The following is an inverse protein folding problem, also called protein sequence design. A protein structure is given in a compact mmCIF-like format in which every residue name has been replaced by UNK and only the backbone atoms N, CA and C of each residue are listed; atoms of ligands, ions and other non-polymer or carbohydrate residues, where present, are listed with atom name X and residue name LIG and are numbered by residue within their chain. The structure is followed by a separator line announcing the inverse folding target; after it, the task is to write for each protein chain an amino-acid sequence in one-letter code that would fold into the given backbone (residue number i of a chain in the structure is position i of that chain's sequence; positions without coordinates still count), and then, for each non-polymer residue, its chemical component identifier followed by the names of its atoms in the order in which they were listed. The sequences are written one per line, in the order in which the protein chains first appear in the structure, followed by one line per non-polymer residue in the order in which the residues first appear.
data_IF_452354096694
#
_entry.id   IF_452354096694
#
_cell.length_a   1.000
_cell.length_b   1.000
_cell.length_c   1.000
_cell.angle_alpha   90.00
_cell.angle_beta   90.00
_cell.angle_gamma   90.00
#
_symmetry.space_group_name_H-M   'P 1'
#
loop_
_entity.id
_entity.type
_entity.pdbx_description
1 polymer ?
#
# COMPACT_ATOMS: atom_id res chain seq x y z
N UNK A 1 -79.27 -29.89 -36.87
CA UNK A 1 -78.29 -29.54 -38.00
C UNK A 1 -77.10 -28.77 -37.78
N UNK A 2 -75.82 -29.49 -37.97
CA UNK A 2 -74.39 -29.15 -38.01
C UNK A 2 -73.85 -28.83 -36.24
N UNK A 3 -72.92 -29.88 -35.66
CA UNK A 3 -72.23 -30.91 -36.27
C UNK A 3 -70.62 -30.37 -36.93
N UNK A 4 -69.62 -30.61 -35.98
CA UNK A 4 -68.40 -30.91 -36.05
C UNK A 4 -67.67 -30.76 -34.85
N UNK A 5 -67.40 -31.91 -33.99
CA UNK A 5 -65.97 -33.03 -34.28
C UNK A 5 -64.38 -31.82 -34.41
N UNK A 6 -64.02 -32.26 -32.68
CA UNK A 6 -62.45 -32.97 -32.88
C UNK A 6 -62.03 -33.17 -31.72
N UNK A 7 -61.82 -34.52 -31.64
CA UNK A 7 -61.00 -35.42 -30.64
C UNK A 7 -59.23 -34.84 -30.59
N UNK A 8 -58.55 -34.39 -30.14
CA UNK A 8 -57.47 -35.08 -29.57
C UNK A 8 -56.66 -35.13 -28.27
N UNK A 9 -56.55 -36.36 -27.80
CA UNK A 9 -54.84 -36.35 -27.07
C UNK A 9 -54.26 -35.90 -26.02
N UNK A 10 -54.51 -36.49 -24.59
CA UNK A 10 -53.64 -36.66 -23.47
C UNK A 10 -52.22 -36.75 -23.64
N UNK A 11 -51.76 -35.87 -22.68
CA UNK A 11 -50.86 -35.69 -22.53
C UNK A 11 -50.29 -35.73 -20.63
N UNK A 12 -49.84 -36.47 -20.25
CA UNK A 12 -49.38 -37.24 -18.93
C UNK A 12 -47.81 -36.88 -18.76
N UNK A 13 -47.83 -35.36 -17.99
CA UNK A 13 -46.89 -34.75 -17.76
C UNK A 13 -46.49 -35.73 -16.12
N UNK A 14 -45.36 -36.27 -16.36
CA UNK A 14 -44.84 -37.31 -15.32
C UNK A 14 -43.58 -36.29 -14.21
N UNK A 15 -44.48 -36.77 -13.13
CA UNK A 15 -43.98 -35.98 -11.71
C UNK A 15 -42.83 -36.75 -11.21
N UNK A 16 -41.56 -36.76 -11.92
CA UNK A 16 -40.06 -37.11 -11.44
C UNK A 16 -39.86 -36.09 -10.73
N UNK A 17 -39.22 -36.45 -9.58
CA UNK A 17 -38.77 -35.86 -8.06
C UNK A 17 -37.00 -35.34 -8.00
N UNK A 18 -37.40 -34.11 -8.27
CA UNK A 18 -36.07 -32.89 -8.29
C UNK A 18 -35.69 -33.36 -7.23
N UNK A 19 -34.78 -34.57 -6.19
CA UNK A 19 -33.91 -34.47 -4.69
C UNK A 19 -33.51 -32.54 -4.87
N UNK A 20 -34.42 -31.89 -4.35
CA UNK A 20 -33.05 -30.58 -4.22
C UNK A 20 -31.85 -30.37 -2.98
N UNK A 21 -30.57 -30.97 -3.77
CA UNK A 21 -29.94 -30.88 -2.88
C UNK A 21 -29.33 -29.25 -2.74
N UNK A 22 -29.76 -29.08 -1.55
CA UNK A 22 -29.11 -27.56 -1.10
C UNK A 22 -27.63 -27.60 -1.18
N UNK A 23 -26.69 -27.50 -1.78
CA UNK A 23 -25.04 -26.98 -1.81
C UNK A 23 -24.95 -25.92 -0.08
N UNK A 24 -24.45 -26.37 0.33
CA UNK A 24 -23.85 -25.15 1.38
C UNK A 24 -23.56 -24.15 0.66
N UNK A 25 -23.70 -22.73 1.29
CA UNK A 25 -23.16 -21.29 0.67
C UNK A 25 -21.94 -21.00 1.83
N UNK A 26 -21.07 -21.24 0.52
CA UNK A 26 -19.76 -20.83 1.14
C UNK A 26 -19.57 -19.09 1.39
N UNK A 27 -20.14 -18.82 2.64
CA UNK A 27 -20.25 -17.12 3.07
C UNK A 27 -18.82 -16.97 4.10
N UNK A 28 -17.92 -17.21 3.53
CA UNK A 28 -16.13 -16.46 4.09
C UNK A 28 -15.90 -15.87 3.51
N UNK A 29 -16.09 -15.75 2.22
CA UNK A 29 -15.36 -15.12 1.64
C UNK A 29 -15.82 -13.18 1.16
N UNK A 30 -17.00 -13.21 1.93
CA UNK A 30 -17.19 -11.99 1.71
C UNK A 30 -17.15 -10.65 2.84
N UNK A 31 -16.69 -11.83 4.61
CA UNK A 31 -16.40 -10.86 5.17
C UNK A 31 -14.94 -10.32 5.38
N UNK A 32 -14.43 -11.52 5.35
CA UNK A 32 -13.10 -11.48 5.26
C UNK A 32 -12.58 -9.52 4.01
N UNK A 33 -13.02 -9.84 2.93
CA UNK A 33 -12.64 -8.80 2.04
C UNK A 33 -13.36 -7.64 2.32
N UNK A 34 -14.77 -7.37 3.07
CA UNK A 34 -14.79 -6.09 3.85
C UNK A 34 -14.06 -5.90 5.18
N UNK A 35 -13.65 -6.68 5.95
CA UNK A 35 -12.37 -6.31 6.73
C UNK A 35 -11.41 -6.05 6.34
N UNK A 36 -10.45 -6.51 5.03
CA UNK A 36 -9.20 -5.94 4.47
C UNK A 36 -9.95 -4.24 4.29
N UNK A 37 -10.95 -3.89 3.69
CA UNK A 37 -11.26 -2.62 2.86
C UNK A 37 -11.42 -1.94 3.68
N UNK A 38 -11.75 -2.21 5.52
CA UNK A 38 -12.02 -0.84 6.42
C UNK A 38 -11.06 -0.85 7.54
N UNK A 39 -9.44 -1.87 7.15
CA UNK A 39 -8.60 -2.05 8.37
C UNK A 39 -7.91 -0.61 8.36
N UNK A 40 -7.51 0.35 7.60
CA UNK A 40 -7.18 1.37 8.18
C UNK A 40 -7.53 2.05 8.68
N UNK A 41 -9.45 2.54 8.76
CA UNK A 41 -10.42 3.05 9.26
C UNK A 41 -10.23 2.95 10.89
N UNK A 42 -9.92 2.00 11.13
CA UNK A 42 -10.23 1.21 12.23
C UNK A 42 -9.01 1.31 13.39
N UNK A 43 -7.46 1.27 12.30
CA UNK A 43 -6.32 1.07 12.96
C UNK A 43 -6.04 2.83 13.47
N UNK A 44 -6.60 3.63 12.57
CA UNK A 44 -6.63 4.70 12.87
C UNK A 44 -7.22 5.21 14.51
N UNK A 45 -8.71 4.85 14.44
CA UNK A 45 -9.75 4.66 15.24
C UNK A 45 -9.09 4.21 16.81
N UNK A 46 -8.43 3.02 16.76
CA UNK A 46 -8.18 2.57 17.73
C UNK A 46 -6.49 2.96 18.30
N UNK A 47 -5.94 3.54 17.15
CA UNK A 47 -4.26 4.70 18.05
C UNK A 47 -4.84 5.89 17.95
N UNK A 48 -6.19 6.63 18.38
CA UNK A 48 -6.28 8.02 18.40
C UNK A 48 -4.98 8.74 18.94
N UNK A 49 -4.50 7.85 20.11
CA UNK A 49 -3.61 8.83 21.06
C UNK A 49 -1.71 8.82 20.21
N UNK A 50 -1.49 8.34 18.66
CA UNK A 50 -0.18 8.14 17.96
C UNK A 50 -0.41 8.97 16.55
N UNK A 51 0.22 9.53 16.73
CA UNK A 51 0.27 10.57 15.20
C UNK A 51 1.13 9.56 14.33
N UNK A 52 -0.27 9.02 13.45
CA UNK A 52 0.35 7.81 12.47
C UNK A 52 0.50 8.85 11.03
N UNK A 53 1.88 8.42 10.55
CA UNK A 53 1.92 8.91 8.82
C UNK A 53 1.56 8.35 7.68
N UNK A 54 1.78 6.52 8.02
CA UNK A 54 1.55 6.13 7.11
C UNK A 54 0.89 4.25 7.72
N UNK A 55 0.04 4.38 7.13
CA UNK A 55 -0.61 2.18 7.31
C UNK A 55 -0.20 2.05 5.74
N UNK A 56 0.16 0.77 5.93
CA UNK A 56 0.89 -0.46 4.91
C UNK A 56 0.54 -1.75 4.80
N UNK A 57 0.22 -2.39 4.08
CA UNK A 57 0.37 -3.81 4.54
C UNK A 57 1.35 -4.56 4.08
N UNK A 58 1.51 -5.66 5.22
CA UNK A 58 2.90 -6.33 5.53
C UNK A 58 2.53 -7.41 4.38
N UNK A 59 3.66 -8.12 3.78
CA UNK A 59 3.44 -9.68 3.00
C UNK A 59 2.57 -10.29 4.00
N UNK A 60 2.74 -10.55 5.05
CA UNK A 60 1.95 -11.36 6.09
C UNK A 60 0.33 -10.83 6.43
N UNK A 61 -0.49 -12.12 5.85
CA UNK A 61 -1.76 -11.82 5.59
C UNK A 61 -2.50 -11.51 7.03
N UNK A 62 -2.84 -10.21 7.14
CA UNK A 62 -3.74 -9.37 8.06
C UNK A 62 -3.13 -8.82 9.42
N UNK A 63 -1.93 -8.64 9.23
CA UNK A 63 -0.41 -8.06 9.72
C UNK A 63 -0.46 -6.44 8.75
N UNK A 64 -0.88 -5.31 9.62
CA UNK A 64 -0.59 -4.10 9.16
C UNK A 64 0.61 -3.62 9.08
N UNK A 65 1.54 -2.88 8.80
CA UNK A 65 2.53 -1.75 8.92
C UNK A 65 2.10 -0.32 9.42
N UNK A 66 2.61 0.16 10.75
CA UNK A 66 1.66 1.35 11.41
C UNK A 66 3.06 2.22 11.39
N UNK A 67 3.48 3.37 10.49
CA UNK A 67 4.46 4.40 10.62
C UNK A 67 4.24 5.70 11.50
N UNK A 68 4.99 5.79 12.33
CA UNK A 68 4.49 6.78 13.80
C UNK A 68 6.16 7.73 14.05
N UNK A 69 6.21 8.67 13.34
CA UNK A 69 7.74 9.20 13.17
C UNK A 69 8.92 8.17 12.68
N UNK A 70 9.73 8.39 12.99
CA UNK A 70 10.73 7.23 13.27
C UNK A 70 10.66 5.84 13.40
N UNK A 71 9.20 5.28 14.54
CA UNK A 71 9.02 4.17 14.80
C UNK A 71 8.03 3.64 13.97
N UNK A 72 8.49 2.29 13.47
CA UNK A 72 7.42 1.48 13.12
C UNK A 72 6.87 0.49 13.80
N UNK A 73 5.18 0.17 14.03
CA UNK A 73 5.03 -0.55 15.02
C UNK A 73 3.95 -1.72 14.30
N UNK A 74 3.58 -2.69 14.35
CA UNK A 74 2.34 -3.71 13.42
C UNK A 74 1.57 -3.95 14.54
N UNK A 75 0.47 -4.18 13.64
CA UNK A 75 -1.51 -4.85 14.08
C UNK A 75 -1.75 -5.24 13.24
N UNK A 76 -2.39 -6.29 14.16
CA UNK A 76 -3.87 -6.32 13.25
C UNK A 76 -4.91 -5.59 12.55
N UNK A 77 -5.59 -6.07 11.43
CA UNK A 77 -6.77 -5.54 11.23
C UNK A 77 -7.91 -4.69 11.95
N UNK A 78 -7.85 -4.80 12.89
CA UNK A 78 -8.98 -4.39 13.98
C UNK A 78 -8.34 -3.33 14.68
N UNK A 79 -6.81 -3.11 15.09
CA UNK A 79 -6.29 -2.61 15.88
C UNK A 79 -6.15 -3.09 17.21
N UNK A 80 -6.64 -4.29 17.76
CA UNK A 80 -6.88 -4.40 18.83
C UNK A 80 -5.51 -4.84 19.65
N UNK A 81 -4.65 -6.12 18.61
CA UNK A 81 -3.32 -6.36 19.40
C UNK A 81 -2.68 -5.46 18.37
N UNK A 82 -1.43 -4.68 19.21
CA UNK A 82 -0.27 -4.68 18.39
C UNK A 82 1.06 -4.95 18.76
N UNK A 83 2.28 -4.88 17.95
CA UNK A 83 3.76 -5.77 18.49
C UNK A 83 4.33 -4.64 18.28
N UNK A 84 5.23 -4.39 18.74
CA UNK A 84 6.80 -4.09 18.91
C UNK A 84 7.79 -5.14 18.84
N UNK A 85 8.05 -4.25 17.20
CA UNK A 85 10.02 -5.61 17.56
C UNK A 85 10.07 -5.21 16.16
N UNK A 86 10.81 -6.27 15.72
CA UNK A 86 11.45 -6.56 14.29
C UNK A 86 10.76 -7.87 13.66
N UNK A 87 10.41 -7.59 12.45
CA UNK A 87 10.42 -8.51 11.29
C UNK A 87 11.59 -9.14 10.44
N UNK A 88 11.70 -10.72 11.27
CA UNK A 88 13.14 -11.31 9.92
C UNK A 88 12.53 -12.17 9.18
N UNK A 89 12.72 -12.02 8.19
CA UNK A 89 13.15 -12.92 7.39
C UNK A 89 14.12 -14.19 7.60
N UNK A 90 13.47 -15.50 8.26
CA UNK A 90 14.19 -16.53 8.34
C UNK A 90 15.06 -17.19 7.06
N UNK A 91 14.56 -16.98 6.20
CA UNK A 91 15.18 -17.77 4.78
C UNK A 91 16.50 -17.13 4.15
N UNK A 92 16.34 -15.28 4.48
CA UNK A 92 17.36 -14.70 3.92
C UNK A 92 17.85 -13.82 5.06
N UNK A 93 17.51 -14.39 6.43
CA UNK A 93 18.19 -13.71 7.63
C UNK A 93 18.48 -12.14 7.61
N UNK A 94 17.27 -11.68 7.18
CA UNK A 94 17.21 -10.33 6.95
C UNK A 94 16.13 -9.38 8.03
N UNK A 95 16.56 -8.64 8.49
CA UNK A 95 15.47 -7.72 9.70
C UNK A 95 15.05 -6.71 8.05
N UNK A 96 13.87 -6.81 8.34
CA UNK A 96 12.74 -6.06 7.35
C UNK A 96 12.22 -5.21 7.79
N UNK A 97 12.29 -4.80 9.34
CA UNK A 97 11.97 -4.02 10.20
C UNK A 97 13.16 -2.82 10.23
N UNK A 98 14.10 -3.29 10.06
CA UNK A 98 15.50 -2.44 10.18
C UNK A 98 15.72 -1.76 8.63
N UNK A 99 15.57 -2.64 7.16
CA UNK A 99 14.98 -1.86 6.22
C UNK A 99 14.37 -1.11 5.98
N UNK A 100 13.48 -1.19 6.37
CA UNK A 100 11.99 -0.22 6.90
C UNK A 100 12.56 1.02 7.03
N UNK A 101 12.67 0.97 8.46
CA UNK A 101 13.00 2.02 9.23
C UNK A 101 14.33 2.91 8.57
N UNK A 102 15.25 2.28 8.01
CA UNK A 102 16.11 3.23 7.35
C UNK A 102 15.45 4.20 5.80
N UNK A 103 14.40 3.49 5.27
CA UNK A 103 14.00 3.78 4.25
C UNK A 103 12.54 5.28 4.58
N UNK A 104 12.06 5.15 5.61
CA UNK A 104 11.37 5.97 6.58
C UNK A 104 12.23 7.03 6.90
N UNK A 105 13.25 6.81 7.41
CA UNK A 105 14.19 7.68 7.94
C UNK A 105 14.87 8.49 6.78
N UNK A 106 14.93 7.98 5.66
CA UNK A 106 15.33 8.53 4.24
C UNK A 106 14.18 9.17 3.82
N UNK A 107 13.00 8.96 4.12
CA UNK A 107 12.03 9.42 3.60
C UNK A 107 11.80 10.98 4.23
N UNK A 108 12.02 11.27 5.29
CA UNK A 108 12.22 12.28 6.20
C UNK A 108 12.89 13.05 6.24
N UNK A 109 14.12 13.18 5.29
CA UNK A 109 15.49 13.51 4.55
C UNK A 109 15.66 14.15 3.13
N UNK A 110 14.39 13.80 2.68
CA UNK A 110 13.82 14.40 1.36
C UNK A 110 13.40 15.42 1.44
N UNK A 111 14.17 16.55 0.68
CA UNK A 111 13.28 17.86 0.35
C UNK A 111 12.79 17.87 -0.96
N UNK A 112 11.15 18.23 -0.83
CA UNK A 112 11.00 18.44 -1.87
C UNK A 112 11.19 19.29 -2.83
N UNK A 113 11.58 19.13 -4.13
CA UNK A 113 11.89 19.62 -5.08
C UNK A 113 11.73 21.10 -5.41
N UNK A 114 10.01 21.14 -5.51
CA UNK A 114 9.65 22.52 -5.31
C UNK A 114 9.73 23.57 -4.16
N UNK A 115 9.96 22.61 -3.15
CA UNK A 115 10.39 23.60 -1.88
C UNK A 115 11.67 24.56 -1.79
N UNK A 116 12.42 24.24 -3.11
CA UNK A 116 13.87 24.59 -2.92
C UNK A 116 13.68 26.17 -4.08
N UNK A 117 13.98 27.27 -3.55
CA UNK A 117 14.26 28.80 -4.37
C UNK A 117 14.86 28.79 -5.20
N UNK A 118 14.17 28.27 -6.64
CA UNK A 118 14.80 27.65 -7.64
C UNK A 118 14.82 28.82 -8.72
N UNK A 119 13.90 30.15 -8.12
CA UNK A 119 14.29 31.78 -8.97
C UNK A 119 15.52 32.16 -8.75
N UNK A 120 16.13 31.68 -7.78
CA UNK A 120 17.39 32.16 -7.49
C UNK A 120 19.03 31.42 -7.70
N UNK A 121 18.40 30.65 -8.33
CA UNK A 121 19.30 29.64 -8.37
C UNK A 121 20.20 29.76 -9.93
N UNK A 122 21.51 29.59 -9.64
CA UNK A 122 21.92 29.03 -11.06
C UNK A 122 22.31 28.20 -11.72
N UNK A 123 21.72 28.25 -12.90
CA UNK A 123 21.55 26.54 -13.61
C UNK A 123 22.35 25.84 -14.47
N UNK A 124 22.53 25.11 -14.72
CA UNK A 124 24.06 24.59 -15.57
C UNK A 124 23.75 23.06 -15.61
N UNK A 125 23.78 23.22 -17.32
CA UNK A 125 23.41 21.99 -18.01
C UNK A 125 21.91 22.09 -18.54
N UNK A 126 22.03 20.84 -19.18
CA UNK A 126 20.76 20.76 -20.02
C UNK A 126 20.49 19.11 -19.85
N UNK A 127 20.74 18.61 -18.61
CA UNK A 127 20.40 17.03 -18.55
C UNK A 127 19.09 17.08 -18.14
N UNK A 128 18.31 15.46 -18.06
CA UNK A 128 17.24 15.21 -17.71
C UNK A 128 17.39 14.98 -16.28
N UNK A 129 18.30 14.64 -15.80
CA UNK A 129 18.31 14.46 -14.27
C UNK A 129 18.85 15.71 -13.55
N UNK A 130 18.64 16.08 -12.28
CA UNK A 130 18.30 17.62 -11.78
C UNK A 130 19.12 17.30 -10.73
N UNK A 131 20.14 17.66 -10.33
CA UNK A 131 20.68 18.24 -9.04
C UNK A 131 20.88 19.62 -8.75
N UNK A 132 20.44 19.66 -7.10
CA UNK A 132 20.52 20.82 -6.63
C UNK A 132 21.41 20.66 -5.36
N UNK A 133 22.69 21.59 -5.83
CA UNK A 133 23.55 21.75 -5.16
C UNK A 133 23.24 23.70 -4.15
N UNK A 134 23.24 23.26 -2.87
CA UNK A 134 23.40 24.64 -2.37
C UNK A 134 25.10 24.77 -2.14
N UNK A 135 25.41 26.06 -1.98
CA UNK A 135 26.85 26.44 -2.28
C UNK A 135 27.03 27.87 -2.01
N UNK A 136 28.27 28.06 -1.16
CA UNK A 136 28.62 29.49 -0.59
C UNK A 136 30.10 29.61 -1.62
N UNK A 137 30.22 31.09 -2.13
CA UNK A 137 31.32 31.49 -2.62
C UNK A 137 32.52 31.36 -2.49
N UNK A 138 32.27 31.98 -0.70
CA UNK A 138 33.63 32.16 0.16
C UNK A 138 34.01 30.21 0.14
N UNK A 139 33.46 29.21 0.26
CA UNK A 139 33.25 28.15 0.78
C UNK A 139 34.70 27.38 -0.01
N UNK A 140 35.83 27.33 0.47
CA UNK A 140 36.83 26.74 -0.33
C UNK A 140 36.43 25.05 -0.92
N UNK A 141 35.97 24.35 -0.03
CA UNK A 141 35.25 22.97 -0.06
C UNK A 141 34.38 22.84 -1.58
N UNK A 142 33.34 23.97 -1.66
CA UNK A 142 32.11 24.12 -2.62
C UNK A 142 33.30 24.37 -3.87
N UNK A 143 34.16 25.63 -3.72
CA UNK A 143 35.03 25.37 -4.99
C UNK A 143 35.30 24.82 -5.38
N UNK A 144 36.38 23.38 -4.91
CA UNK A 144 37.10 22.44 -5.00
C UNK A 144 36.10 21.14 -6.00
N UNK A 145 34.61 21.30 -5.08
CA UNK A 145 33.53 19.99 -5.79
C UNK A 145 33.13 20.50 -6.87
N UNK A 146 32.84 22.00 -7.40
CA UNK A 146 32.61 22.60 -8.32
C UNK A 146 33.85 21.75 -9.28
N UNK A 147 35.13 22.44 -9.44
CA UNK A 147 35.86 22.23 -10.24
C UNK A 147 36.01 20.83 -10.51
N UNK A 148 35.75 19.39 -9.80
CA UNK A 148 35.72 18.27 -9.60
C UNK A 148 34.22 17.62 -10.75
N UNK A 149 33.24 18.30 -10.46
CA UNK A 149 32.05 17.68 -10.37
C UNK A 149 31.53 17.93 -11.56
N UNK A 150 31.66 19.42 -12.17
CA UNK A 150 30.53 20.64 -13.17
C UNK A 150 31.16 19.85 -14.55
N UNK A 151 32.82 19.46 -14.77
CA UNK A 151 32.95 18.89 -15.85
C UNK A 151 32.21 17.94 -16.43
N UNK A 152 32.28 16.86 -15.67
CA UNK A 152 31.73 15.79 -15.35
C UNK A 152 29.99 15.30 -15.61
N UNK A 153 29.14 16.82 -15.59
CA UNK A 153 27.94 17.39 -15.74
C UNK A 153 27.96 17.40 -17.12
N UNK A 154 28.29 17.74 -17.77
CA UNK A 154 28.19 18.25 -19.44
C UNK A 154 27.47 17.37 -20.33
#
# INVERSE_FOLDING_TARGET
MKGRFFTYLAGIAVMSGALMYFLPQDTTASESATLEAGAESRIREALQATRIDRITSTPFPGIYEVTAGKNIIYTEKTGRYLFVGHIYDLHTATDLTAARKSEVAGEFQRIAWDSLPLDTAVVHGTGTKRVALISDPGCGWCRKLHAESFPALE
#
